data_IF_692784263791
#
_entry.id   IF_692784263791
#
_cell.length_a   1.000
_cell.length_b   1.000
_cell.length_c   1.000
_cell.angle_alpha   90.00
_cell.angle_beta   90.00
_cell.angle_gamma   90.00
#
_symmetry.space_group_name_H-M   'P 1'
#
loop_
_entity.id
_entity.type
_entity.pdbx_description
1 polymer ?
#
# COMPACT_ATOMS: atom_id res chain seq x y z
N UNK A 1 -6.04 -1.08 30.55
CA UNK A 1 -7.23 -1.71 30.07
C UNK A 1 -6.50 -1.61 28.51
N UNK A 2 -5.58 -1.91 28.14
CA UNK A 2 -5.24 -1.96 26.79
C UNK A 2 -5.72 -3.24 26.20
N UNK A 3 -6.60 -3.79 25.21
CA UNK A 3 -7.33 -4.40 24.51
C UNK A 3 -6.78 -4.41 22.92
N UNK A 4 -5.65 -5.35 22.61
CA UNK A 4 -5.14 -4.67 21.47
C UNK A 4 -6.22 -4.96 20.12
N UNK A 5 -7.75 -6.22 20.68
CA UNK A 5 -8.43 -5.94 19.56
C UNK A 5 -9.19 -4.79 19.82
N UNK A 6 -9.45 -4.00 20.60
CA UNK A 6 -10.20 -2.63 20.30
C UNK A 6 -9.65 -1.58 19.98
N UNK A 7 -8.33 -1.85 20.22
CA UNK A 7 -7.44 -0.36 18.79
C UNK A 7 -7.36 -1.10 17.75
N UNK A 8 -7.20 -2.26 17.54
CA UNK A 8 -7.23 -3.06 15.96
C UNK A 8 -8.35 -2.39 15.59
N UNK A 9 -9.38 -2.59 16.03
CA UNK A 9 -11.01 -2.30 15.39
C UNK A 9 -10.90 -1.24 15.12
N UNK A 10 -10.41 -0.20 16.12
CA UNK A 10 -10.49 1.42 16.09
C UNK A 10 -9.26 1.88 14.41
N UNK A 11 -8.66 1.09 14.45
CA UNK A 11 -7.39 1.65 13.86
C UNK A 11 -8.07 0.97 12.04
N UNK A 12 -8.76 -0.29 12.17
CA UNK A 12 -9.25 -0.65 11.03
C UNK A 12 -10.54 -0.19 10.24
N UNK A 13 -11.30 0.73 11.48
CA UNK A 13 -12.27 1.60 10.98
C UNK A 13 -11.58 3.12 10.49
N UNK A 14 -10.85 3.55 11.18
CA UNK A 14 -10.49 4.73 10.29
C UNK A 14 -10.02 4.71 8.79
N UNK A 15 -8.63 3.46 8.85
CA UNK A 15 -8.25 3.25 7.83
C UNK A 15 -9.64 2.82 6.52
N UNK A 16 -10.42 1.98 6.92
CA UNK A 16 -11.95 2.04 6.18
C UNK A 16 -12.13 3.20 5.30
N UNK A 17 -12.12 4.15 6.38
CA UNK A 17 -12.69 5.71 6.12
C UNK A 17 -11.95 6.01 5.18
N UNK A 18 -10.61 6.26 5.67
CA UNK A 18 -9.43 7.04 4.70
C UNK A 18 -9.58 6.55 3.51
N UNK A 19 -9.61 4.88 3.57
CA UNK A 19 -9.77 4.67 1.60
C UNK A 19 -10.61 4.57 1.22
N UNK A 20 -12.31 5.02 1.93
CA UNK A 20 -13.71 5.09 1.16
C UNK A 20 -12.89 6.46 0.69
N UNK A 21 -12.73 7.28 1.42
CA UNK A 21 -12.53 8.90 1.20
C UNK A 21 -12.27 9.26 -0.60
N UNK A 22 -11.22 8.45 -1.13
CA UNK A 22 -10.85 8.46 -2.71
C UNK A 22 -12.02 8.21 -3.15
N UNK A 23 -13.19 8.20 -2.75
CA UNK A 23 -14.20 8.20 -3.72
C UNK A 23 -14.54 9.72 -4.41
N UNK A 24 -14.53 10.80 -3.40
CA UNK A 24 -14.66 11.82 -3.56
C UNK A 24 -13.69 12.56 -4.82
N UNK A 25 -11.99 12.19 -5.20
CA UNK A 25 -11.50 12.63 -6.17
C UNK A 25 -11.22 14.01 -5.88
N UNK A 26 -10.97 14.29 -4.69
CA UNK A 26 -10.79 15.81 -4.11
C UNK A 26 -9.28 15.27 -3.78
N UNK A 27 -8.23 16.92 -3.79
CA UNK A 27 -6.93 16.93 -3.48
C UNK A 27 -6.66 16.56 -2.08
N UNK A 28 -7.47 16.80 -1.23
CA UNK A 28 -7.62 16.13 0.19
C UNK A 28 -7.19 14.82 0.24
N UNK A 29 -8.63 14.13 -0.17
CA UNK A 29 -8.61 12.47 -0.60
C UNK A 29 -7.70 11.72 -0.95
N UNK A 30 -7.01 12.16 -1.96
CA UNK A 30 -5.78 12.02 -2.55
C UNK A 30 -4.39 11.83 -1.58
N UNK A 31 -4.57 12.61 -0.72
CA UNK A 31 -3.72 12.85 0.63
C UNK A 31 -3.89 12.26 1.77
N UNK A 32 -4.85 11.91 1.77
CA UNK A 32 -5.43 10.81 2.79
C UNK A 32 -5.69 9.44 2.60
N UNK A 33 -5.26 9.06 1.33
CA UNK A 33 -4.99 7.88 0.70
C UNK A 33 -3.92 7.31 1.10
N UNK A 34 -2.96 8.59 1.26
CA UNK A 34 -1.69 8.05 1.22
C UNK A 34 -1.48 7.47 2.30
N UNK A 35 -2.33 8.06 3.66
CA UNK A 35 -1.54 7.90 4.74
C UNK A 35 -2.81 6.67 5.69
N UNK A 36 -3.48 5.82 4.52
CA UNK A 36 -4.23 5.17 4.94
C UNK A 36 -4.19 3.86 5.62
N UNK A 37 -3.36 2.93 5.70
CA UNK A 37 -2.17 1.89 5.88
C UNK A 37 -1.47 2.67 7.13
N UNK A 38 -1.44 3.47 7.95
CA UNK A 38 -1.28 4.50 8.57
C UNK A 38 -1.80 3.82 9.84
N UNK A 39 -2.91 3.81 10.42
CA UNK A 39 -3.48 3.65 11.84
C UNK A 39 -2.95 2.21 11.62
N UNK A 40 -3.23 1.17 10.39
CA UNK A 40 -3.19 -0.10 10.80
C UNK A 40 -1.89 -0.39 11.18
N UNK A 41 -0.78 0.07 10.68
CA UNK A 41 0.68 0.04 11.34
C UNK A 41 0.58 0.53 12.95
N UNK A 42 0.35 1.89 13.62
CA UNK A 42 0.07 2.05 14.57
C UNK A 42 -0.53 1.28 15.63
N UNK A 43 -1.29 0.57 14.95
CA UNK A 43 -2.02 -0.28 16.12
C UNK A 43 -1.09 -1.50 16.26
N UNK A 44 -0.78 -2.35 15.14
CA UNK A 44 0.18 -3.32 14.94
C UNK A 44 1.52 -2.90 15.67
N UNK A 45 2.46 -1.98 15.27
CA UNK A 45 3.48 -2.09 15.94
C UNK A 45 3.52 -1.48 17.25
N UNK A 46 2.28 -0.41 17.18
CA UNK A 46 2.32 -0.45 18.93
C UNK A 46 1.65 -1.27 20.25
N UNK A 47 0.63 -2.20 19.74
CA UNK A 47 -0.04 -3.05 20.55
C UNK A 47 0.27 -4.57 20.45
N UNK A 48 0.99 -4.75 19.04
CA UNK A 48 1.04 -5.91 18.64
C UNK A 48 0.25 -6.56 17.46
N UNK A 49 0.96 -7.61 16.68
CA UNK A 49 0.20 -8.35 16.00
C UNK A 49 -1.07 -8.56 16.11
N UNK A 50 -1.89 -9.44 16.69
CA UNK A 50 -2.91 -9.34 16.81
C UNK A 50 -3.63 -8.09 16.77
N UNK A 51 -3.54 -6.90 17.27
CA UNK A 51 -3.95 -5.76 16.84
C UNK A 51 -3.54 -5.07 15.36
N UNK A 52 -2.59 -5.71 14.58
CA UNK A 52 -2.50 -5.59 13.38
C UNK A 52 -3.58 -6.33 12.88
N UNK A 53 -3.88 -7.83 13.00
CA UNK A 53 -4.93 -8.58 12.06
C UNK A 53 -6.43 -8.30 12.44
N UNK A 54 -6.24 -7.66 13.40
CA UNK A 54 -7.48 -6.70 13.93
C UNK A 54 -8.18 -5.48 13.30
N UNK A 55 -7.15 -4.89 12.95
CA UNK A 55 -7.55 -3.89 12.08
C UNK A 55 -7.56 -4.07 10.54
N UNK A 56 -6.80 -5.22 10.02
CA UNK A 56 -6.93 -5.94 8.70
C UNK A 56 -8.28 -5.96 8.20
N UNK A 57 -8.84 -6.91 9.51
CA UNK A 57 -9.97 -7.98 9.36
C UNK A 57 -11.23 -6.85 9.40
N UNK A 58 -10.93 -6.03 10.02
CA UNK A 58 -11.74 -4.57 10.42
C UNK A 58 -12.01 -3.69 9.01
N UNK A 59 -10.93 -2.94 8.58
CA UNK A 59 -10.91 -2.29 7.99
C UNK A 59 -11.41 -3.05 6.50
N UNK A 60 -11.00 -4.46 6.61
CA UNK A 60 -11.46 -5.42 5.10
C UNK A 60 -13.05 -4.96 4.73
N UNK A 61 -13.61 -5.62 6.40
CA UNK A 61 -14.92 -6.15 6.39
C UNK A 61 -15.87 -4.78 6.27
N UNK A 62 -15.31 -3.80 6.59
CA UNK A 62 -16.19 -2.54 6.36
C UNK A 62 -16.26 -1.89 5.07
N UNK A 63 -15.06 -1.92 4.61
CA UNK A 63 -15.10 -1.41 2.81
C UNK A 63 -15.90 -2.41 1.98
N UNK A 64 -16.03 -3.49 2.56
CA UNK A 64 -16.62 -5.12 1.85
C UNK A 64 -18.05 -3.94 1.91
N UNK A 65 -18.70 -3.54 3.24
CA UNK A 65 -19.93 -3.09 3.54
C UNK A 65 -20.43 -1.98 2.90
N UNK A 66 -19.54 -1.13 3.19
CA UNK A 66 -20.22 0.24 2.77
C UNK A 66 -19.57 0.66 1.25
N UNK A 67 -18.86 -0.15 0.14
CA UNK A 67 -18.22 0.08 -0.88
C UNK A 67 -19.22 -1.03 -2.27
N UNK A 68 -18.24 -2.34 -1.46
CA UNK A 68 -18.72 -3.89 -1.96
C UNK A 68 -17.46 -4.42 -1.79
N UNK A 69 -17.90 -5.85 -2.51
CA UNK A 69 -17.25 -6.99 -1.79
C UNK A 69 -16.10 -7.27 -2.26
N UNK A 70 -16.12 -6.37 -3.64
CA UNK A 70 -14.52 -6.51 -4.57
C UNK A 70 -13.72 -5.85 -3.90
N UNK A 71 -14.38 -4.60 -3.64
CA UNK A 71 -13.75 -3.70 -2.80
C UNK A 71 -12.85 -3.86 -1.62
N UNK A 72 -13.45 -4.29 -0.91
CA UNK A 72 -12.88 -5.12 0.17
C UNK A 72 -11.72 -5.92 0.22
N UNK A 73 -12.36 -6.95 -0.89
CA UNK A 73 -11.07 -8.01 -1.08
C UNK A 73 -9.85 -7.08 -1.65
N UNK A 74 -9.93 -5.56 -2.43
CA UNK A 74 -9.11 -4.45 -2.90
C UNK A 74 -8.48 -4.27 -1.88
N UNK A 75 -9.05 -4.22 -0.83
CA UNK A 75 -8.22 -3.24 0.06
C UNK A 75 -7.51 -4.43 1.62
N UNK A 76 -8.10 -5.51 1.55
CA UNK A 76 -7.59 -7.11 2.01
C UNK A 76 -5.77 -6.98 1.29
N UNK A 77 -5.94 -7.25 0.03
CA UNK A 77 -4.54 -7.71 -0.41
C UNK A 77 -3.51 -6.60 -0.78
N UNK A 78 -3.84 -4.98 -0.99
CA UNK A 78 -3.56 -4.07 -0.57
C UNK A 78 -3.03 -3.34 0.54
N UNK A 79 -3.39 -3.40 1.44
CA UNK A 79 -3.29 -2.92 3.06
C UNK A 79 -3.73 -3.76 3.60
N UNK A 80 -4.97 -4.54 3.97
CA UNK A 80 -5.03 -5.44 5.15
C UNK A 80 -4.22 -6.95 5.23
N UNK A 81 -3.76 -7.47 4.33
CA UNK A 81 -2.48 -8.47 4.18
C UNK A 81 -1.30 -8.10 4.49
N UNK A 82 -0.88 -7.17 3.68
CA UNK A 82 0.54 -6.50 3.97
C UNK A 82 0.97 -5.73 5.01
N UNK A 83 -0.24 -5.27 5.71
CA UNK A 83 0.22 -4.44 7.15
C UNK A 83 0.19 -5.74 8.03
N UNK A 84 -0.63 -6.15 8.23
CA UNK A 84 -0.40 -7.92 8.82
C UNK A 84 0.91 -9.05 9.24
N UNK A 85 0.77 -8.54 8.03
CA UNK A 85 2.60 -9.16 7.79
C UNK A 85 3.86 -8.42 8.17
N UNK A 86 4.02 -7.60 7.52
CA UNK A 86 4.54 -6.71 8.06
C UNK A 86 4.92 -6.17 9.78
N UNK A 87 3.88 -6.09 9.99
CA UNK A 87 3.80 -5.78 11.76
C UNK A 87 4.25 -7.02 12.48
N UNK A 88 3.75 -8.60 12.09
CA UNK A 88 4.20 -9.60 12.31
C UNK A 88 5.73 -9.51 12.32
N UNK A 89 6.49 -9.50 10.65
CA UNK A 89 8.04 -9.58 10.91
C UNK A 89 8.89 -8.73 11.45
N UNK A 90 8.08 -7.59 11.97
CA UNK A 90 8.99 -6.23 12.45
C UNK A 90 8.65 -7.34 14.03
N UNK A 91 8.04 -7.42 14.34
CA UNK A 91 7.75 -7.81 16.36
C UNK A 91 8.25 -9.27 16.32
N UNK A 92 8.91 -9.55 15.14
CA UNK A 92 9.81 -10.93 15.44
C UNK A 92 11.10 -11.01 16.18
N UNK A 93 11.40 -9.78 16.97
CA UNK A 93 12.17 -9.64 17.80
C UNK A 93 12.44 -10.69 19.18
N UNK A 94 14.03 -10.55 19.43
CA UNK A 94 14.34 -11.84 20.49
C UNK A 94 15.37 -11.48 21.24
N UNK A 95 15.48 -11.96 22.38
CA UNK A 95 16.51 -11.87 23.45
C UNK A 95 17.50 -12.63 22.62
N UNK A 96 18.49 -11.68 22.45
CA UNK A 96 19.98 -12.21 21.78
C UNK A 96 20.36 -13.24 22.31
N UNK A 97 21.45 -14.25 22.12
CA UNK A 97 22.17 -15.20 23.00
C UNK A 97 23.14 -14.21 23.72
N UNK A 98 23.77 -14.64 24.98
CA UNK A 98 24.64 -14.74 25.79
C UNK A 98 25.47 -14.81 25.54
N UNK A 99 26.37 -14.38 24.46
CA UNK A 99 28.10 -14.97 24.24
C UNK A 99 29.07 -14.54 25.31
N UNK A 100 29.20 -15.32 26.60
CA UNK A 100 30.60 -15.10 27.50
C UNK A 100 30.77 -13.96 28.25
N UNK A 101 30.39 -14.32 30.10
CA UNK A 101 31.30 -13.28 30.60
C UNK A 101 30.89 -12.27 31.58
N UNK A 102 29.97 -11.43 30.66
CA UNK A 102 29.39 -10.20 31.16
C UNK A 102 28.43 -11.05 32.52
N UNK A 103 28.52 -10.91 33.46
CA UNK A 103 27.53 -11.09 34.29
C UNK A 103 26.55 -9.62 35.33
N UNK A 104 26.11 -8.82 34.06
CA UNK A 104 25.18 -7.88 34.22
C UNK A 104 24.96 -7.49 33.26
N UNK A 105 24.78 -7.21 32.09
CA UNK A 105 24.08 -6.70 30.48
C UNK A 105 23.03 -7.64 29.84
N UNK A 106 21.69 -6.93 30.08
CA UNK A 106 20.86 -7.43 29.47
C UNK A 106 21.05 -8.01 28.15
N UNK A 107 20.32 -9.11 27.83
CA UNK A 107 20.66 -9.87 26.41
C UNK A 107 20.32 -9.02 25.25
N UNK A 108 21.01 -8.36 24.36
CA UNK A 108 20.96 -7.54 23.40
C UNK A 108 19.68 -8.00 22.94
N UNK A 109 18.51 -7.18 22.04
CA UNK A 109 17.70 -7.67 21.38
C UNK A 109 17.85 -7.90 20.50
N UNK A 110 17.76 -8.99 19.48
CA UNK A 110 17.83 -9.12 17.87
C UNK A 110 16.96 -8.98 17.23
N UNK A 111 16.77 -8.26 16.31
CA UNK A 111 15.28 -7.65 15.39
C UNK A 111 15.53 -8.23 13.92
N UNK A 112 14.43 -8.74 13.75
CA UNK A 112 14.48 -8.85 12.39
C UNK A 112 14.71 -8.05 11.73
N UNK A 113 15.78 -8.68 10.31
CA UNK A 113 16.70 -7.70 9.61
C UNK A 113 15.62 -6.94 8.40
N UNK A 114 15.95 -5.12 8.45
CA UNK A 114 15.31 -4.30 8.06
C UNK A 114 15.18 -4.61 6.40
N UNK A 115 16.15 -5.14 5.94
CA UNK A 115 16.48 -5.76 4.46
C UNK A 115 15.50 -6.91 3.66
N UNK A 116 15.33 -7.88 5.13
CA UNK A 116 14.34 -8.50 4.39
C UNK A 116 12.78 -8.10 5.10
N UNK A 117 12.67 -7.21 5.55
CA UNK A 117 11.04 -6.28 5.60
C UNK A 117 11.21 -5.85 4.11
N UNK A 118 12.20 -4.70 3.93
CA UNK A 118 12.32 -4.12 2.47
C UNK A 118 11.58 -5.66 0.95
N UNK A 119 12.39 -6.67 1.27
CA UNK A 119 12.85 -7.47 0.32
C UNK A 119 11.06 -8.14 0.21
N UNK A 120 10.32 -8.20 1.24
CA UNK A 120 8.93 -9.01 1.53
C UNK A 120 7.87 -7.28 0.89
N UNK A 121 8.06 -6.17 1.41
CA UNK A 121 7.65 -4.86 0.65
C UNK A 121 7.63 -5.16 -0.65
N UNK A 122 8.74 -5.20 -1.14
CA UNK A 122 8.74 -5.82 -2.88
C UNK A 122 8.25 -6.30 -3.67
N UNK A 123 8.03 -7.34 -2.48
CA UNK A 123 7.59 -8.92 -3.33
C UNK A 123 6.01 -8.31 -3.65
N UNK A 124 5.27 -8.14 -2.27
CA UNK A 124 4.29 -7.77 -2.14
C UNK A 124 4.01 -6.86 -3.27
N UNK A 125 4.74 -5.86 -3.61
CA UNK A 125 4.23 -4.72 -4.14
C UNK A 125 4.29 -5.07 -5.73
N UNK A 126 4.95 -6.03 -6.07
CA UNK A 126 4.91 -6.59 -7.57
C UNK A 126 3.73 -7.34 -7.13
N UNK A 127 3.58 -8.18 -6.42
CA UNK A 127 2.15 -8.98 -6.45
C UNK A 127 0.97 -8.24 -6.47
N UNK A 128 1.16 -7.14 -6.01
CA UNK A 128 -0.45 -5.59 -6.30
C UNK A 128 -0.39 -5.67 -7.93
N UNK A 129 1.21 -5.26 -7.99
CA UNK A 129 1.23 -4.31 -9.57
C UNK A 129 0.48 -6.00 -10.58
N UNK A 130 1.16 -7.13 -10.60
CA UNK A 130 1.20 -8.18 -11.35
C UNK A 130 -0.73 -8.58 -11.20
N UNK A 131 -1.55 -8.28 -10.22
CA UNK A 131 -2.64 -8.59 -9.73
C UNK A 131 -3.78 -7.41 -10.60
N UNK A 132 -2.69 -6.02 -10.66
CA UNK A 132 -3.94 -5.17 -10.99
C UNK A 132 -3.76 -4.91 -12.72
N UNK A 133 -2.99 -5.77 -13.61
CA UNK A 133 -2.29 -5.81 -14.96
C UNK A 133 -4.05 -6.27 -15.68
N UNK A 134 -4.46 -7.37 -15.13
CA UNK A 134 -5.92 -8.18 -15.46
C UNK A 134 -7.02 -7.18 -15.68
N UNK A 135 -7.36 -5.95 -14.92
CA UNK A 135 -8.15 -5.46 -14.55
C UNK A 135 -8.41 -3.89 -15.44
N UNK A 136 -7.63 -3.97 -16.02
CA UNK A 136 -7.44 -3.10 -17.58
C UNK A 136 -7.15 -3.76 -18.69
N UNK A 137 -7.57 -4.98 -18.85
CA UNK A 137 -7.64 -5.77 -19.79
C UNK A 137 -7.12 -7.27 -19.94
N UNK A 138 -7.79 -8.37 -20.53
CA UNK A 138 -6.61 -9.54 -20.54
C UNK A 138 -5.87 -9.92 -21.57
N UNK A 139 -6.21 -9.29 -22.37
CA UNK A 139 -5.10 -8.91 -23.34
C UNK A 139 -4.99 -7.66 -24.07
N UNK A 140 -3.13 -7.66 -24.95
CA UNK A 140 -2.60 -6.30 -24.98
C UNK A 140 -2.94 -5.46 -25.29
N UNK A 141 -4.64 -5.27 -26.78
CA UNK A 141 -4.82 -4.58 -26.99
C UNK A 141 -5.35 -4.36 -26.40
N UNK A 142 -6.46 -4.39 -25.46
CA UNK A 142 -7.51 -4.07 -24.70
C UNK A 142 -6.53 -3.34 -23.52
N UNK A 143 -5.78 -3.84 -22.84
CA UNK A 143 -4.93 -2.65 -21.76
C UNK A 143 -4.36 -1.68 -22.22
N UNK A 144 -4.16 -2.04 -23.63
CA UNK A 144 -3.47 -0.76 -24.33
C UNK A 144 -4.11 0.67 -24.36
N UNK A 145 -5.42 -0.02 -24.95
CA UNK A 145 -7.16 0.76 -25.00
C UNK A 145 -7.37 1.66 -24.18
N UNK A 146 -7.89 0.52 -22.99
CA UNK A 146 -8.08 0.96 -21.59
C UNK A 146 -7.38 2.17 -20.86
N UNK A 147 -5.75 1.96 -21.28
CA UNK A 147 -5.11 2.92 -20.13
C UNK A 147 -4.67 4.47 -20.86
N UNK A 148 -4.57 4.34 -22.49
CA UNK A 148 -4.82 4.54 -23.72
C UNK A 148 -5.74 6.09 -23.03
N UNK A 149 -7.19 5.27 -22.90
CA UNK A 149 -8.34 6.19 -22.97
C UNK A 149 -8.25 7.18 -21.37
N UNK A 150 -7.71 6.19 -20.22
CA UNK A 150 -7.33 7.05 -19.27
C UNK A 150 -6.12 8.02 -19.17
N UNK A 151 -5.14 7.89 -19.85
CA UNK A 151 -4.35 8.57 -19.93
C UNK A 151 -4.81 9.80 -20.82
N UNK A 152 -6.01 9.92 -21.62
CA UNK A 152 -6.29 10.77 -22.81
C UNK A 152 -7.23 11.70 -21.61
N UNK A 153 -8.08 11.41 -21.01
CA UNK A 153 -9.46 12.01 -20.12
C UNK A 153 -8.88 12.24 -18.60
N UNK A 154 -7.18 11.72 -18.51
CA UNK A 154 -7.18 12.42 -17.01
C UNK A 154 -6.05 13.61 -17.37
N UNK A 155 -5.63 13.36 -18.41
CA UNK A 155 -3.83 13.87 -18.29
C UNK A 155 -3.98 14.92 -19.73
N UNK A 156 -3.89 14.47 -20.98
CA UNK A 156 -4.17 15.52 -22.20
C UNK A 156 -5.48 16.23 -21.99
N UNK A 157 -6.12 15.93 -21.62
CA UNK A 157 -7.18 17.53 -21.76
C UNK A 157 -7.68 17.99 -20.79
N UNK A 158 -6.18 18.08 -19.91
CA UNK A 158 -6.31 18.97 -18.91
C UNK A 158 -5.13 20.03 -19.48
N UNK A 159 -4.34 19.67 -20.69
CA UNK A 159 -3.55 20.48 -21.23
C UNK A 159 -4.04 21.30 -21.89
N UNK A 160 -3.97 22.50 -22.04
CA UNK A 160 -4.47 23.57 -23.23
C UNK A 160 -4.07 23.40 -24.75
N UNK A 161 -4.45 22.36 -25.31
CA UNK A 161 -4.23 22.18 -26.97
C UNK A 161 -4.01 21.02 -26.74
N UNK A 162 -4.06 20.08 -25.77
CA UNK A 162 -4.17 18.54 -25.74
C UNK A 162 -2.42 18.09 -26.00
N UNK A 163 -1.43 18.70 -25.63
CA UNK A 163 0.01 18.25 -25.73
C UNK A 163 0.81 18.79 -25.48
N UNK A 164 1.98 18.77 -24.62
CA UNK A 164 2.87 19.72 -23.53
C UNK A 164 3.37 20.49 -24.87
N UNK A 165 3.84 21.60 -23.85
CA UNK A 165 4.50 22.83 -24.74
C UNK A 165 5.64 22.15 -25.73
N UNK A 166 5.82 22.21 -26.84
CA UNK A 166 7.29 21.78 -27.68
C UNK A 166 6.95 20.30 -28.14
N UNK A 167 6.03 19.84 -27.80
CA UNK A 167 5.34 18.32 -28.34
C UNK A 167 4.62 18.28 -29.57
N UNK A 168 4.52 17.61 -31.08
CA UNK A 168 4.01 17.13 -31.88
C UNK A 168 3.03 16.03 -31.46
N UNK A 169 1.73 15.74 -31.78
CA UNK A 169 1.24 14.77 -31.64
C UNK A 169 1.89 13.07 -31.72
N UNK A 170 2.63 13.37 -32.89
CA UNK A 170 3.17 11.99 -33.83
C UNK A 170 4.16 12.12 -32.69
N UNK A 171 5.06 12.56 -31.95
CA UNK A 171 5.94 12.55 -30.94
C UNK A 171 5.50 11.94 -29.56
N UNK A 172 4.13 12.04 -29.57
CA UNK A 172 3.77 11.46 -28.23
C UNK A 172 2.98 10.09 -27.81
N UNK A 173 3.17 9.49 -29.46
CA UNK A 173 3.13 8.11 -29.00
C UNK A 173 3.66 7.19 -28.81
N UNK A 174 5.55 7.25 -29.02
CA UNK A 174 6.12 6.37 -28.43
C UNK A 174 6.21 7.03 -26.81
N UNK A 175 5.98 7.90 -26.47
CA UNK A 175 6.43 8.50 -25.36
C UNK A 175 5.20 7.94 -23.84
N UNK A 176 3.31 7.55 -24.78
CA UNK A 176 2.47 7.09 -24.44
C UNK A 176 2.60 5.65 -24.19
N UNK A 177 3.32 4.82 -25.04
CA UNK A 177 3.66 3.80 -25.11
C UNK A 177 4.80 3.40 -24.06
N UNK A 178 5.47 4.20 -23.61
CA UNK A 178 6.52 3.60 -22.91
C UNK A 178 6.15 3.63 -21.55
N UNK A 179 5.00 4.86 -21.22
CA UNK A 179 4.40 5.13 -19.87
C UNK A 179 3.60 4.08 -19.75
N UNK A 180 2.76 3.49 -20.67
CA UNK A 180 2.11 2.33 -20.47
C UNK A 180 2.55 1.21 -19.94
N UNK A 181 3.81 0.49 -20.55
CA UNK A 181 4.45 0.27 -20.46
C UNK A 181 5.54 -0.22 -19.04
N UNK A 182 5.68 0.92 -18.50
CA UNK A 182 5.82 1.41 -17.45
C UNK A 182 5.08 1.75 -16.07
N UNK A 183 3.86 1.49 -16.02
CA UNK A 183 2.87 2.34 -15.33
C UNK A 183 3.04 1.05 -14.36
N UNK A 184 3.00 -0.22 -14.55
CA UNK A 184 2.89 -1.94 -13.28
C UNK A 184 4.25 -1.28 -12.60
N UNK A 185 5.60 -0.68 -13.10
CA UNK A 185 6.48 -1.08 -12.38
C UNK A 185 6.48 0.41 -11.51
N UNK A 186 5.60 1.40 -11.95
CA UNK A 186 5.35 2.78 -11.47
C UNK A 186 4.73 2.79 -9.88
N UNK A 187 3.35 1.77 -10.65
CA UNK A 187 2.62 1.38 -9.04
C UNK A 187 3.23 0.49 -8.00
N UNK A 188 3.93 -0.59 -8.76
CA UNK A 188 4.42 -0.77 -7.29
C UNK A 188 5.31 -0.28 -6.74
N UNK A 189 6.28 0.69 -7.24
CA UNK A 189 7.57 1.76 -6.77
C UNK A 189 6.67 2.54 -5.88
N UNK A 190 5.60 2.99 -5.76
CA UNK A 190 4.59 4.05 -5.49
C UNK A 190 4.04 3.37 -3.90
N UNK A 191 3.25 1.91 -4.48
CA UNK A 191 2.64 1.39 -3.44
C UNK A 191 3.85 0.99 -2.43
N UNK A 192 5.07 0.35 -2.63
CA UNK A 192 6.06 0.17 -1.81
C UNK A 192 6.56 1.36 -0.79
N UNK A 193 6.34 2.82 -1.40
CA UNK A 193 6.92 3.40 -0.92
C UNK A 193 5.69 4.21 0.02
N UNK A 194 4.73 4.17 -0.26
CA UNK A 194 3.73 4.36 0.76
C UNK A 194 3.73 3.36 1.87
N UNK A 195 3.89 2.23 1.84
CA UNK A 195 3.74 1.23 2.64
C UNK A 195 4.91 1.03 3.85
N UNK A 196 6.42 1.52 3.06
CA UNK A 196 7.22 1.43 3.74
C UNK A 196 7.49 2.95 4.48
N UNK A 197 7.00 4.15 3.95
CA UNK A 197 6.76 5.25 4.90
C UNK A 197 5.79 5.27 5.84
N UNK A 198 4.82 4.82 5.88
CA UNK A 198 3.57 4.56 7.21
C UNK A 198 3.64 3.78 8.02
N UNK A 199 4.89 2.57 7.41
CA UNK A 199 5.37 1.75 8.50
C UNK A 199 6.76 2.23 9.17
N UNK A 200 7.12 2.85 8.58
CA UNK A 200 8.72 3.76 9.32
C UNK A 200 7.52 5.22 10.21
N UNK A 201 7.07 5.89 9.87
CA UNK A 201 6.59 7.13 10.61
C UNK A 201 5.21 6.25 11.84
N UNK A 202 4.98 5.21 11.67
CA UNK A 202 4.25 4.07 13.41
C UNK A 202 5.47 3.71 14.03
N UNK A 203 6.88 3.24 13.60
CA UNK A 203 7.52 2.95 14.80
C UNK A 203 8.76 4.32 15.57
#
# INVERSE_FOLDING_TARGET
MNSPFLIGIGAGLVSAVLFASTMTGSALAMMLFYITALPGFLAGLGWGTTAAITAAVTGTALTAVLLAPLAGLGYFLTLGLPIAILCHLALLARPGNKTGGDSGQAAAMEWYPPGRIIAWTALMAGGVAALSVPLFGMDVETYRANLQQILDKTFLNQLPGGTPPGMSKEQMGPVIELLIRALPAASAIVWLAIMLLNMWTAA
#
